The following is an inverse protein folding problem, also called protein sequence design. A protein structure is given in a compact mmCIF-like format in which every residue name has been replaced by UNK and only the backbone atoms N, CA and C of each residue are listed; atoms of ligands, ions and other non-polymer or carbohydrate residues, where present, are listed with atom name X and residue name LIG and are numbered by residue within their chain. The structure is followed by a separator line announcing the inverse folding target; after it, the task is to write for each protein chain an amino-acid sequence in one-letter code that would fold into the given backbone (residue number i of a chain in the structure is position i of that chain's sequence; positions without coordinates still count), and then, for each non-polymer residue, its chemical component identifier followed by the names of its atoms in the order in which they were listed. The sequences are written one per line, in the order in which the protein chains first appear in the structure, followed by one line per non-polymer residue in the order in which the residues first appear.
data_IF_103659219027
#
_entry.id   IF_103659219027
#
_cell.length_a   1.000
_cell.length_b   1.000
_cell.length_c   1.000
_cell.angle_alpha   90.00
_cell.angle_beta   90.00
_cell.angle_gamma   90.00
#
_symmetry.space_group_name_H-M   'P 1'
#
loop_
_entity.id
_entity.type
_entity.pdbx_description
1 polymer ?
#
# COMPACT_ATOMS: atom_id res chain seq x y z
N UNK A 1 -13.65 -4.48 -1.57
CA UNK A 1 -12.64 -5.57 -0.26
C UNK A 1 -13.53 -5.88 0.60
N UNK A 2 -13.96 -6.76 1.15
CA UNK A 2 -14.23 -7.75 2.15
C UNK A 2 -13.42 -8.05 3.15
N UNK A 3 -13.34 -7.38 3.86
CA UNK A 3 -12.18 -7.17 5.10
C UNK A 3 -12.81 -8.48 6.58
N UNK A 4 -12.12 -9.67 6.41
CA UNK A 4 -12.87 -10.91 7.04
C UNK A 4 -12.82 -9.85 8.38
N UNK A 5 -13.91 -10.52 9.56
CA UNK A 5 -13.96 -10.58 10.89
C UNK A 5 -13.15 -11.64 11.38
N UNK A 6 -12.42 -10.69 12.91
CA UNK A 6 -11.78 -11.53 13.19
C UNK A 6 -10.52 -12.43 13.02
N UNK A 7 -10.20 -11.26 11.83
CA UNK A 7 -8.64 -11.98 11.48
C UNK A 7 -8.00 -10.73 11.05
N UNK A 8 -6.19 -10.69 11.50
CA UNK A 8 -5.87 -9.63 11.05
C UNK A 8 -5.51 -9.27 9.32
N UNK A 9 -5.73 -8.32 8.88
CA UNK A 9 -5.48 -7.84 7.34
C UNK A 9 -5.09 -6.89 6.75
N UNK A 10 -3.65 -7.20 6.25
CA UNK A 10 -2.53 -6.49 5.78
C UNK A 10 -2.90 -6.43 3.98
N UNK A 11 -2.40 -4.99 3.68
CA UNK A 11 -2.42 -5.00 2.27
C UNK A 11 -1.08 -4.67 2.26
N UNK A 12 -0.07 -5.46 1.31
CA UNK A 12 1.01 -5.73 1.14
C UNK A 12 1.65 -4.42 -0.08
N UNK A 13 2.36 -4.13 -0.34
CA UNK A 13 2.94 -3.67 -1.28
C UNK A 13 4.46 -3.55 -1.97
N UNK A 14 4.95 -3.90 -3.12
CA UNK A 14 6.49 -3.61 -3.48
C UNK A 14 6.43 -3.13 -4.53
N UNK A 15 7.08 -1.95 -4.34
CA UNK A 15 6.57 -0.78 -5.18
C UNK A 15 8.25 -0.24 -5.67
N UNK A 16 8.61 0.50 -6.21
CA UNK A 16 9.78 1.14 -7.23
C UNK A 16 8.96 2.66 -7.78
N UNK A 17 10.47 2.87 -8.36
CA UNK A 17 10.39 4.16 -9.41
C UNK A 17 11.56 4.43 -10.66
N UNK A 18 10.99 4.97 -11.66
CA UNK A 18 12.28 5.05 -12.44
C UNK A 18 13.50 5.89 -11.70
N UNK A 19 14.84 5.28 -12.38
CA UNK A 19 15.86 5.80 -11.74
C UNK A 19 15.93 7.24 -11.60
N UNK A 20 15.53 8.18 -12.38
CA UNK A 20 15.41 10.06 -12.63
C UNK A 20 14.13 10.28 -12.20
N UNK A 21 13.07 9.80 -11.48
CA UNK A 21 11.74 9.81 -11.53
C UNK A 21 11.61 9.65 -9.95
N UNK A 22 10.26 10.26 -9.57
CA UNK A 22 9.26 9.78 -8.19
C UNK A 22 8.17 9.93 -8.63
N UNK A 23 7.39 9.30 -7.98
CA UNK A 23 5.87 9.41 -7.67
C UNK A 23 5.48 9.24 -6.27
N UNK A 24 3.85 9.94 -5.66
CA UNK A 24 3.35 9.48 -4.45
C UNK A 24 2.30 8.42 -4.31
N UNK A 25 2.43 7.38 -3.96
CA UNK A 25 1.80 6.50 -3.53
C UNK A 25 0.60 6.78 -2.42
N UNK A 26 -0.64 6.75 -2.82
CA UNK A 26 -1.64 7.20 -2.12
C UNK A 26 -2.47 5.48 -2.06
N UNK A 27 -2.81 5.26 -0.75
CA UNK A 27 -3.57 4.13 -0.10
C UNK A 27 -4.99 4.83 0.33
N UNK A 28 -6.39 4.55 -0.02
CA UNK A 28 -7.33 4.67 0.78
C UNK A 28 -8.62 3.68 0.73
N UNK A 29 -9.28 4.18 1.48
CA UNK A 29 -10.14 2.87 1.58
C UNK A 29 -11.45 4.36 1.74
N UNK A 30 -12.50 4.11 0.75
CA UNK A 30 -13.37 5.27 0.77
C UNK A 30 -12.94 6.70 0.55
N UNK A 31 -13.17 7.38 1.17
CA UNK A 31 -12.55 8.73 1.42
C UNK A 31 -11.35 8.98 2.34
N UNK A 32 -11.02 7.70 3.28
CA UNK A 32 -9.72 7.60 4.23
C UNK A 32 -8.62 7.34 3.86
N UNK A 33 -7.38 8.34 4.01
CA UNK A 33 -6.18 7.99 3.37
C UNK A 33 -5.39 7.02 4.45
N UNK A 34 -4.96 6.13 4.07
CA UNK A 34 -4.41 5.17 5.00
C UNK A 34 -3.05 5.39 4.87
N UNK A 35 -2.33 5.80 3.55
CA UNK A 35 -1.06 5.90 3.36
C UNK A 35 -0.55 7.05 2.12
N UNK A 36 0.34 7.72 2.51
CA UNK A 36 0.69 8.82 1.59
C UNK A 36 2.18 8.58 1.59
N UNK A 37 2.90 8.40 0.62
CA UNK A 37 4.37 8.28 0.72
C UNK A 37 5.02 8.51 -0.83
N UNK A 38 5.84 9.16 -0.79
CA UNK A 38 6.84 9.30 -2.01
C UNK A 38 7.68 8.33 -2.20
N UNK A 39 7.72 7.67 -3.37
CA UNK A 39 8.33 6.78 -3.72
C UNK A 39 9.99 7.43 -4.62
N UNK A 40 10.60 7.17 -4.04
CA UNK A 40 12.05 7.86 -4.52
C UNK A 40 13.38 7.28 -4.16
N UNK A 41 14.48 7.48 -5.05
CA UNK A 41 15.79 7.21 -4.27
C UNK A 41 16.03 7.48 -3.36
N UNK A 42 15.51 8.34 -2.42
CA UNK A 42 15.68 8.35 -0.88
C UNK A 42 14.90 7.43 -0.04
N UNK A 43 13.39 6.96 -0.25
CA UNK A 43 12.74 5.79 0.17
C UNK A 43 12.76 4.99 -0.27
N UNK A 44 13.53 4.40 -1.18
CA UNK A 44 13.31 3.30 -2.24
C UNK A 44 15.17 2.15 -1.69
N UNK A 45 14.86 1.34 -1.21
CA UNK A 45 16.00 0.57 -0.52
C UNK A 45 16.42 -0.52 -1.17
N UNK A 46 17.28 -0.96 -1.94
CA UNK A 46 17.52 -2.54 -2.53
C UNK A 46 16.56 -2.44 -3.73
N UNK A 47 16.44 -1.50 -4.51
CA UNK A 47 15.46 -1.45 -5.66
C UNK A 47 13.68 -2.08 -5.35
N UNK A 48 13.49 -2.10 -4.36
CA UNK A 48 11.82 -2.12 -4.25
C UNK A 48 11.45 -1.55 -2.36
N UNK A 49 10.18 -1.06 -2.55
CA UNK A 49 9.98 -0.20 -1.33
C UNK A 49 9.22 -1.36 -0.58
N UNK A 50 9.12 -1.70 0.27
CA UNK A 50 7.90 -2.64 1.00
C UNK A 50 7.32 -1.79 1.62
N UNK A 51 5.55 -1.80 1.49
CA UNK A 51 4.89 -0.72 2.43
C UNK A 51 3.77 -1.75 2.65
N UNK A 52 3.46 -1.34 4.13
CA UNK A 52 1.99 -2.30 4.32
C UNK A 52 1.19 -1.58 5.47
N UNK A 53 0.12 -1.52 5.02
CA UNK A 53 -1.04 -1.03 5.35
C UNK A 53 -1.97 -1.97 6.37
N UNK A 54 -2.35 -1.73 7.64
CA UNK A 54 -3.11 -2.52 8.05
C UNK A 54 -4.72 -2.25 8.32
N UNK A 55 -6.09 -3.25 7.53
CA UNK A 55 -7.11 -2.68 7.29
C UNK A 55 -7.94 -3.82 8.41
N UNK A 56 -7.13 -3.79 9.51
CA UNK A 56 -8.19 -4.76 10.68
C UNK A 56 -8.79 -4.07 11.19
N UNK A 57 -8.96 -2.76 11.31
CA UNK A 57 -9.81 -1.51 11.52
C UNK A 57 -11.33 -1.64 10.84
N UNK A 58 -11.22 -2.14 9.62
CA UNK A 58 -12.74 -2.81 8.84
C UNK A 58 -13.18 -4.16 9.03
N UNK A 59 -12.14 -4.67 10.04
CA UNK A 59 -12.64 -6.16 10.36
C UNK A 59 -14.13 -6.27 9.99
N UNK A 60 -14.81 -6.93 9.53
CA UNK A 60 -16.24 -7.69 9.52
C UNK A 60 -17.05 -6.60 8.57
N UNK A 61 -16.46 -5.49 7.37
CA UNK A 61 -17.02 -4.67 7.00
C UNK A 61 -16.38 -4.82 5.51
N UNK A 62 -16.80 -4.11 3.97
CA UNK A 62 -16.49 -4.39 3.01
C UNK A 62 -16.33 -2.85 2.83
N UNK A 63 -14.95 -2.81 2.18
CA UNK A 63 -14.43 -1.03 2.00
C UNK A 63 -14.06 -1.49 0.81
N UNK A 64 -13.97 -0.10 -0.03
CA UNK A 64 -13.34 0.44 -1.18
C UNK A 64 -12.18 0.90 -1.16
N UNK A 65 -11.33 -0.01 -1.50
CA UNK A 65 -9.57 0.20 -1.95
C UNK A 65 -9.88 0.99 -2.83
N UNK A 66 -8.61 1.87 -3.01
CA UNK A 66 -8.04 2.25 -3.85
C UNK A 66 -6.44 2.89 -3.82
N UNK A 67 -5.63 2.40 -4.42
CA UNK A 67 -4.35 2.63 -4.59
C UNK A 67 -3.85 3.23 -5.87
N UNK A 68 -3.54 5.07 -5.66
CA UNK A 68 -3.50 5.38 -6.49
C UNK A 68 -1.58 5.87 -6.46
N UNK A 69 -1.18 6.10 -7.96
CA UNK A 69 -0.25 6.66 -8.13
C UNK A 69 -0.27 7.82 -8.75
N UNK A 70 0.48 9.10 -7.84
CA UNK A 70 0.16 10.70 -8.08
C UNK A 70 1.52 11.20 -8.66
N UNK A 71 1.62 12.01 -9.67
CA UNK A 71 2.59 12.52 -10.14
C UNK A 71 2.93 13.44 -9.31
N UNK A 72 4.59 13.60 -8.73
CA UNK A 72 4.84 15.21 -7.76
C UNK A 72 5.36 15.94 -9.34
N UNK A 73 5.54 15.54 -10.42
CA UNK A 73 5.92 16.51 -11.98
C UNK A 73 5.63 15.25 -13.11
N UNK A 74 6.20 16.14 -14.23
CA UNK A 74 6.19 15.57 -15.42
C UNK A 74 7.01 14.68 -16.08
N UNK A 75 8.04 14.53 -15.25
CA UNK A 75 9.23 13.74 -15.50
C UNK A 75 9.38 12.39 -15.17
N UNK A 76 9.57 11.27 -15.80
CA UNK A 76 9.59 9.53 -15.17
C UNK A 76 8.86 9.76 -14.64
N UNK A 77 7.51 9.92 -14.18
CA UNK A 77 6.76 9.83 -13.05
C UNK A 77 6.11 8.22 -13.30
N UNK A 78 6.82 7.13 -13.65
CA UNK A 78 6.44 5.75 -14.04
C UNK A 78 6.58 5.12 -12.80
N UNK A 79 5.30 3.95 -11.95
CA UNK A 79 5.26 3.53 -10.55
C UNK A 79 5.66 2.13 -11.75
N UNK A 80 6.30 1.46 -10.48
CA UNK A 80 7.06 0.18 -10.76
C UNK A 80 6.22 -0.91 -9.54
N UNK A 81 5.13 -1.58 -10.12
CA UNK A 81 4.24 -2.21 -9.09
C UNK A 81 5.66 -4.03 -9.21
N UNK A 82 5.65 -4.29 -8.59
CA UNK A 82 6.22 -5.99 -8.22
C UNK A 82 5.36 -6.54 -7.38
N UNK A 83 4.33 -5.97 -6.36
CA UNK A 83 3.68 -6.83 -5.68
C UNK A 83 2.61 -6.17 -5.22
N UNK A 84 1.46 -6.68 -5.13
CA UNK A 84 -0.28 -5.54 -4.55
C UNK A 84 -0.75 -6.61 -4.01
N UNK A 85 -0.99 -7.22 -2.57
CA UNK A 85 -1.52 -8.15 -2.31
C UNK A 85 -2.05 -8.21 -1.01
N UNK A 86 -3.39 -8.56 -0.76
CA UNK A 86 -4.08 -8.51 0.41
C UNK A 86 -4.02 -9.99 0.99
N UNK A 87 -3.65 -9.94 2.66
CA UNK A 87 -3.34 -11.02 3.22
C UNK A 87 -4.43 -11.11 4.53
N UNK A 88 -5.25 -12.00 5.12
CA UNK A 88 -5.87 -12.14 6.25
C UNK A 88 -5.19 -13.70 6.88
N UNK A 89 -5.04 -13.54 8.32
CA UNK A 89 -4.61 -14.22 9.26
C UNK A 89 -5.10 -14.00 10.09
N UNK A 90 -5.27 -15.97 10.93
CA UNK A 90 -6.46 -15.52 12.18
C UNK A 90 -5.23 -14.87 13.14
N UNK A 91 -6.18 -14.10 14.15
CA UNK A 91 -4.95 -13.49 15.37
C UNK A 91 -4.17 -14.15 16.14
N UNK A 92 -2.70 -14.06 16.31
CA UNK A 92 -1.84 -14.65 17.16
C UNK A 92 -2.26 -14.72 18.62
N UNK A 93 -2.68 -15.70 19.19
CA UNK A 93 -3.01 -15.93 19.84
C UNK A 93 -1.71 -15.88 20.88
N UNK A 94 -2.37 -14.97 22.21
CA UNK A 94 -0.77 -15.57 23.04
C UNK A 94 -0.72 -17.20 23.77
N UNK A 95 0.13 -17.45 23.77
CA UNK A 95 -0.11 -19.11 24.40
C UNK A 95 -0.31 -18.92 26.05
#
# INVERSE_FOLDING_TARGET
LEVPKGKKTLLQLKVSHHPHGDWQLRVLAGKEVLADQVVSAATVTDEWLDVVVDLSKYAGTQIQLRIENRANDWRNEWAYWHEVKVVSRAPRTAP
#
